data_IF_448584937059
#
_entry.id   IF_448584937059
#
_cell.length_a   1.000
_cell.length_b   1.000
_cell.length_c   1.000
_cell.angle_alpha   90.00
_cell.angle_beta   90.00
_cell.angle_gamma   90.00
#
_symmetry.space_group_name_H-M   'P 1'
#
loop_
_entity.id
_entity.type
_entity.pdbx_description
1 polymer ?
#
# COMPACT_ATOMS: atom_id res chain seq x y z
N UNK A 1 9.63 25.37 1.77
CA UNK A 1 9.00 24.47 3.25
C UNK A 1 8.85 23.21 2.18
N UNK A 2 9.89 22.65 2.58
CA UNK A 2 9.71 21.16 1.98
C UNK A 2 9.51 20.15 3.13
N UNK A 3 8.66 19.57 3.88
CA UNK A 3 8.07 18.61 4.83
C UNK A 3 7.25 17.83 3.92
N UNK A 4 7.52 16.84 3.16
CA UNK A 4 7.15 16.17 2.54
C UNK A 4 7.24 14.85 3.95
N UNK A 5 6.76 14.89 5.06
CA UNK A 5 6.99 13.81 6.12
C UNK A 5 6.24 12.79 6.06
N UNK A 6 7.07 12.25 4.69
CA UNK A 6 6.86 10.59 4.43
C UNK A 6 7.28 9.96 6.13
N UNK A 7 5.93 9.28 6.35
CA UNK A 7 5.95 8.17 7.05
C UNK A 7 6.20 7.01 7.32
N UNK A 8 7.60 6.97 7.78
CA UNK A 8 7.58 4.97 7.60
C UNK A 8 6.97 4.26 8.75
N UNK A 9 6.21 3.23 7.91
CA UNK A 9 5.07 2.17 8.30
C UNK A 9 6.41 0.63 7.77
N UNK A 10 5.17 -0.11 8.93
CA UNK A 10 5.14 -1.74 8.35
C UNK A 10 4.59 -1.92 7.57
N UNK A 11 4.38 -2.46 6.33
CA UNK A 11 3.64 -3.14 5.63
C UNK A 11 3.09 -4.80 6.38
N UNK A 12 1.45 -4.65 6.59
CA UNK A 12 0.44 -5.65 7.06
C UNK A 12 1.03 -6.82 6.82
N UNK A 13 1.43 -7.04 5.55
CA UNK A 13 1.45 -8.16 4.83
C UNK A 13 2.76 -9.17 4.60
N UNK A 14 3.96 -7.88 4.22
CA UNK A 14 5.28 -8.83 3.82
C UNK A 14 6.08 -7.93 4.98
N UNK A 15 5.30 -7.81 6.29
CA UNK A 15 6.47 -7.01 7.13
C UNK A 15 7.35 -5.95 6.64
N UNK A 16 7.79 -5.62 5.56
CA UNK A 16 8.71 -4.51 5.59
C UNK A 16 8.29 -3.21 5.75
N UNK A 17 9.65 -2.52 6.08
CA UNK A 17 9.01 -1.32 6.32
C UNK A 17 9.36 -0.01 5.08
N UNK A 18 8.04 0.50 4.95
CA UNK A 18 8.00 0.99 3.85
C UNK A 18 7.67 2.39 4.15
N UNK A 19 7.94 3.79 3.55
CA UNK A 19 8.29 5.00 3.31
C UNK A 19 7.06 5.47 2.35
N UNK A 20 5.87 6.22 2.95
CA UNK A 20 5.14 6.74 2.37
C UNK A 20 4.27 8.15 2.68
N UNK A 21 3.47 8.47 2.02
CA UNK A 21 2.74 10.28 2.61
C UNK A 21 1.53 10.49 2.98
N UNK A 22 0.96 8.62 3.25
CA UNK A 22 -0.47 8.60 3.60
C UNK A 22 -0.10 8.89 5.23
N UNK A 23 -1.51 9.65 5.32
CA UNK A 23 -1.69 10.02 7.21
C UNK A 23 -2.50 8.60 7.78
N UNK A 24 -2.41 8.52 8.87
CA UNK A 24 -3.03 7.10 9.55
C UNK A 24 -3.97 6.80 8.98
N UNK A 25 -5.15 7.58 8.40
CA UNK A 25 -6.25 7.24 8.10
C UNK A 25 -6.49 6.38 6.60
N UNK A 26 -5.36 6.98 5.81
CA UNK A 26 -5.25 6.63 4.35
C UNK A 26 -4.63 5.34 4.31
N UNK A 27 -3.32 5.07 5.30
CA UNK A 27 -2.54 4.34 4.93
C UNK A 27 -3.98 2.85 5.78
N UNK A 28 -4.62 2.59 6.99
CA UNK A 28 -5.30 1.91 7.42
C UNK A 28 -6.28 1.41 6.33
N UNK A 29 -7.23 2.79 5.69
CA UNK A 29 -8.21 2.04 4.03
C UNK A 29 -7.46 1.43 3.24
N UNK A 30 -6.28 1.78 3.40
CA UNK A 30 -5.08 0.34 1.98
C UNK A 30 -4.88 -0.42 2.75
N UNK A 31 -5.52 -1.00 4.01
CA UNK A 31 -4.93 -2.49 4.79
C UNK A 31 -3.21 -2.42 4.81
N UNK A 32 -2.89 -1.07 5.27
CA UNK A 32 -1.90 -1.07 5.41
C UNK A 32 -0.80 -1.76 4.98
N UNK A 33 -1.20 -1.52 3.10
CA UNK A 33 -0.07 -2.20 2.40
C UNK A 33 0.99 -1.35 1.81
N UNK A 34 1.87 -1.99 1.70
CA UNK A 34 3.05 -1.08 0.97
C UNK A 34 2.93 -1.29 -0.94
N UNK A 35 3.19 -0.22 -1.65
CA UNK A 35 3.04 -0.22 -2.80
C UNK A 35 3.47 -1.26 -3.81
N UNK A 36 4.22 -2.33 -3.53
CA UNK A 36 4.19 -3.56 -3.94
C UNK A 36 3.63 -4.40 -3.77
N UNK A 37 2.77 -4.50 -2.68
CA UNK A 37 1.86 -5.77 -1.98
C UNK A 37 0.73 -5.29 -2.43
N UNK A 38 0.09 -3.56 -2.50
CA UNK A 38 -1.16 -3.45 -3.11
C UNK A 38 -1.14 -3.23 -4.91
N UNK A 39 -0.02 -3.32 -5.14
CA UNK A 39 -0.11 -3.88 -6.62
C UNK A 39 -0.39 -5.08 -7.04
N UNK A 40 0.21 -6.10 -6.20
CA UNK A 40 0.28 -7.52 -6.28
C UNK A 40 -0.89 -7.93 -5.90
N UNK A 41 -2.14 -6.86 -5.55
CA UNK A 41 -3.62 -7.49 -5.02
C UNK A 41 -4.55 -7.22 -6.19
N UNK A 42 -4.02 -5.85 -6.74
CA UNK A 42 -4.71 -5.37 -7.86
C UNK A 42 -5.10 -6.18 -9.36
N UNK A 43 -3.40 -6.69 -9.12
CA UNK A 43 -3.22 -7.63 -10.62
C UNK A 43 -3.46 -9.10 -10.21
N UNK A 44 -3.57 -9.01 -9.01
CA UNK A 44 -4.38 -10.70 -8.63
C UNK A 44 -5.91 -10.56 -8.84
N UNK A 45 -6.78 -9.32 -8.43
CA UNK A 45 -8.26 -8.98 -8.44
C UNK A 45 -8.48 -9.10 -9.80
N UNK A 46 -7.60 -8.24 -10.94
CA UNK A 46 -7.98 -7.97 -12.37
C UNK A 46 -7.81 -9.49 -12.71
N UNK A 47 -7.28 -10.51 -12.61
CA UNK A 47 -6.68 -11.94 -13.06
C UNK A 47 -7.85 -12.71 -12.89
N UNK A 48 -8.72 -12.60 -11.68
CA UNK A 48 -9.84 -13.03 -11.45
C UNK A 48 -10.85 -12.64 -11.53
N UNK A 49 -11.38 -11.21 -12.32
CA UNK A 49 -12.40 -10.89 -12.86
C UNK A 49 -12.33 -11.16 -14.68
N UNK A 50 -12.07 -12.06 -15.10
CA UNK A 50 -11.40 -12.64 -16.23
C UNK A 50 -12.34 -12.42 -17.37
N UNK A 51 -12.58 -11.11 -17.95
CA UNK A 51 -13.41 -10.75 -18.64
C UNK A 51 -12.43 -11.29 -20.39
N UNK A 52 -12.96 -12.70 -20.40
CA UNK A 52 -12.47 -13.28 -21.72
C UNK A 52 -13.35 -13.31 -22.96
#
# INVERSE_FOLDING_TARGET
>A
MDNNDATIRTCSQCGEETENEYDDYEWEDRDCLCEICEQEREEEELIALDII
#
